data_IF_047070453083
#
_entry.id   IF_047070453083
#
_cell.length_a   1.000
_cell.length_b   1.000
_cell.length_c   1.000
_cell.angle_alpha   90.00
_cell.angle_beta   90.00
_cell.angle_gamma   90.00
#
_symmetry.space_group_name_H-M   'P 1'
#
loop_
_entity.id
_entity.type
_entity.pdbx_description
1 polymer ?
#
# COMPACT_ATOMS: atom_id res chain seq x y z
N UNK A 1 3.61 23.98 4.23
CA UNK A 1 3.28 23.85 2.99
C UNK A 1 1.71 24.34 3.23
N UNK A 2 1.15 25.35 2.48
CA UNK A 2 -0.46 25.43 2.43
C UNK A 2 -1.25 24.69 1.17
N UNK A 3 -2.22 24.31 1.55
CA UNK A 3 -3.12 23.80 0.54
C UNK A 3 -3.98 24.78 0.01
N UNK A 4 -3.88 24.37 -1.04
CA UNK A 4 -4.83 25.53 -1.94
C UNK A 4 -5.95 24.93 -2.49
N UNK A 5 -7.46 25.32 -2.28
CA UNK A 5 -8.45 24.91 -2.57
C UNK A 5 -8.63 24.80 -4.50
N UNK A 6 -9.03 23.57 -4.53
CA UNK A 6 -9.05 23.09 -6.10
C UNK A 6 -8.40 22.46 -7.23
N UNK A 7 -6.77 22.33 -6.48
CA UNK A 7 -5.91 21.76 -7.01
C UNK A 7 -6.31 20.25 -7.08
N UNK A 8 -6.65 19.74 -8.25
CA UNK A 8 -7.02 17.73 -8.08
C UNK A 8 -5.70 17.23 -7.61
N UNK A 9 -6.27 16.40 -5.87
CA UNK A 9 -5.50 15.78 -5.65
C UNK A 9 -5.72 14.33 -6.59
N UNK A 10 -4.36 14.21 -7.94
CA UNK A 10 -4.21 13.33 -8.43
C UNK A 10 -3.38 12.82 -7.76
N UNK A 11 -3.72 11.43 -6.64
CA UNK A 11 -3.12 10.73 -6.40
C UNK A 11 -2.60 9.74 -7.50
N UNK A 12 -1.41 9.31 -7.55
CA UNK A 12 -0.85 8.29 -8.94
C UNK A 12 -1.28 6.93 -8.14
N UNK A 13 -2.10 6.37 -8.52
CA UNK A 13 -2.46 4.67 -8.18
C UNK A 13 -1.82 3.62 -9.42
N UNK A 14 -1.06 3.02 -8.74
CA UNK A 14 -0.25 1.49 -9.24
C UNK A 14 -1.14 0.59 -8.82
N UNK A 15 -1.76 -0.34 -9.60
CA UNK A 15 -2.49 -2.02 -9.44
C UNK A 15 -1.61 -2.42 -9.57
N UNK A 16 -1.40 -3.80 -8.67
CA UNK A 16 -0.55 -4.85 -8.71
C UNK A 16 -1.18 -6.08 -7.96
N UNK A 17 -0.96 -7.08 -9.06
CA UNK A 17 -1.49 -8.78 -8.63
C UNK A 17 -0.49 -9.89 -8.14
N UNK A 18 -0.69 -9.65 -7.07
CA UNK A 18 -0.11 -11.01 -5.70
C UNK A 18 -0.55 -12.38 -6.44
N UNK A 19 -0.33 -13.07 -6.67
CA UNK A 19 -0.15 -14.72 -6.42
C UNK A 19 0.65 -14.71 -4.68
N UNK A 20 -0.26 -15.84 -4.27
CA UNK A 20 0.33 -15.89 -3.12
C UNK A 20 1.12 -17.25 -3.46
N UNK A 21 2.23 -17.59 -2.49
CA UNK A 21 2.99 -18.79 -2.47
C UNK A 21 2.43 -19.56 -1.32
N UNK A 22 2.44 -20.85 -1.51
CA UNK A 22 2.46 -22.16 -0.90
C UNK A 22 3.49 -22.19 0.15
N UNK A 23 3.51 -21.64 1.39
CA UNK A 23 4.52 -22.34 2.04
C UNK A 23 3.98 -23.34 3.21
N UNK A 24 4.62 -24.45 3.07
CA UNK A 24 3.31 -25.92 3.72
C UNK A 24 2.11 -25.75 3.70
N UNK A 25 1.50 -25.34 4.92
CA UNK A 25 0.09 -25.02 5.02
C UNK A 25 -0.58 -23.85 4.88
N UNK A 26 0.54 -23.14 3.99
CA UNK A 26 0.17 -21.62 4.60
C UNK A 26 0.50 -20.77 2.96
N UNK A 27 -0.27 -19.98 2.63
CA UNK A 27 -0.31 -19.32 1.11
C UNK A 27 0.34 -17.84 2.14
N UNK A 28 1.08 -17.20 1.67
CA UNK A 28 2.28 -16.23 1.99
C UNK A 28 2.38 -15.09 0.94
N UNK A 29 1.95 -14.08 1.11
CA UNK A 29 2.19 -12.95 0.31
C UNK A 29 3.70 -12.46 0.32
N UNK A 30 4.48 -12.62 1.11
CA UNK A 30 5.64 -12.12 0.94
C UNK A 30 6.54 -10.70 1.38
N UNK A 31 5.44 -9.96 1.83
CA UNK A 31 5.42 -8.59 2.49
C UNK A 31 4.84 -8.25 4.21
N UNK A 32 5.51 -7.53 4.59
CA UNK A 32 4.64 -7.00 6.04
C UNK A 32 3.81 -5.65 5.41
N UNK A 33 2.97 -5.65 6.61
CA UNK A 33 2.19 -3.97 6.78
C UNK A 33 2.48 -3.53 8.07
N UNK A 34 2.06 -1.92 8.05
CA UNK A 34 2.18 -1.19 9.85
C UNK A 34 1.20 0.11 9.20
N UNK A 35 0.62 0.49 10.05
CA UNK A 35 -0.55 1.59 10.45
C UNK A 35 -1.93 0.91 10.34
N UNK A 36 -2.71 1.65 10.27
CA UNK A 36 -3.98 1.31 10.65
C UNK A 36 -4.91 2.19 11.97
N UNK A 37 -6.03 2.63 11.35
CA UNK A 37 -6.28 3.73 12.50
C UNK A 37 -6.46 3.63 14.29
N UNK A 38 -6.28 2.72 14.21
CA UNK A 38 -5.97 1.83 15.40
C UNK A 38 -4.40 2.06 16.52
N UNK A 39 -3.69 2.39 15.24
CA UNK A 39 -2.19 2.69 15.77
C UNK A 39 -1.52 4.38 15.47
N UNK A 40 -0.11 4.07 16.37
CA UNK A 40 0.22 5.64 16.63
C UNK A 40 0.70 5.86 15.23
N UNK A 41 0.30 6.60 14.59
CA UNK A 41 0.86 7.17 13.00
C UNK A 41 2.16 8.07 13.07
N UNK A 42 2.51 8.56 14.08
CA UNK A 42 3.37 9.37 14.29
C UNK A 42 4.88 8.15 14.27
N UNK A 43 4.89 6.86 14.79
CA UNK A 43 5.93 5.82 14.34
C UNK A 43 6.08 5.60 13.54
N UNK A 44 5.64 6.53 12.49
CA UNK A 44 5.44 5.28 10.81
C UNK A 44 6.13 6.40 10.09
N UNK A 45 7.60 5.62 9.42
CA UNK A 45 8.52 6.49 8.87
C UNK A 45 8.08 6.59 7.72
N UNK A 46 6.97 6.28 6.90
CA UNK A 46 6.69 6.18 5.15
C UNK A 46 5.77 7.26 5.25
N UNK A 47 5.34 7.95 5.79
CA UNK A 47 4.35 9.04 5.49
C UNK A 47 5.18 10.23 6.06
N UNK A 48 4.85 10.96 5.14
CA UNK A 48 5.31 12.58 6.07
C UNK A 48 4.12 13.12 6.63
N UNK A 49 3.03 13.26 6.49
CA UNK A 49 1.80 13.10 7.29
C UNK A 49 1.75 12.46 8.19
N UNK A 50 2.69 12.93 9.80
CA UNK A 50 2.31 12.00 10.75
C UNK A 50 0.78 11.65 11.37
N UNK A 51 -0.20 11.77 11.10
CA UNK A 51 -1.65 11.88 11.39
C UNK A 51 -2.21 11.00 10.05
N UNK A 52 -0.96 10.30 9.02
CA UNK A 52 -1.29 9.29 8.44
C UNK A 52 -1.63 8.36 8.80
N UNK A 53 -2.94 7.47 9.07
CA UNK A 53 -3.32 6.67 9.34
C UNK A 53 -3.55 5.15 8.65
N UNK A 54 -3.56 5.28 7.44
CA UNK A 54 -2.93 4.21 6.48
C UNK A 54 -1.96 3.18 6.21
N UNK A 55 -2.07 2.15 5.65
CA UNK A 55 -2.01 1.22 5.59
C UNK A 55 -0.20 1.04 4.59
N UNK A 56 0.59 0.95 5.30
CA UNK A 56 1.65 0.63 4.87
C UNK A 56 2.64 -0.60 4.63
N UNK A 57 3.51 -0.42 3.52
CA UNK A 57 4.58 -1.88 3.50
C UNK A 57 5.82 -1.36 4.07
N UNK A 58 6.04 -2.21 5.40
CA UNK A 58 6.93 -2.09 5.91
C UNK A 58 7.99 -2.68 5.59
N UNK A 59 8.21 -4.17 5.11
CA UNK A 59 9.04 -4.91 4.43
C UNK A 59 8.67 -5.71 3.47
N UNK A 60 9.45 -6.49 2.12
CA UNK A 60 9.10 -7.37 1.16
C UNK A 60 10.32 -8.36 1.13
N UNK A 61 9.72 -9.21 1.06
CA UNK A 61 10.88 -10.31 1.16
C UNK A 61 11.49 -10.61 -0.46
N UNK A 62 12.59 -10.35 0.05
CA UNK A 62 13.94 -10.82 -1.51
C UNK A 62 13.27 -11.99 -2.26
N UNK A 63 13.21 -11.72 -3.88
CA UNK A 63 12.42 -13.07 -4.60
C UNK A 63 11.04 -13.62 -3.88
N UNK A 64 10.31 -12.68 -3.14
CA UNK A 64 9.31 -13.19 -2.63
C UNK A 64 8.14 -12.77 -3.69
N UNK A 65 6.49 -13.38 -3.93
CA UNK A 65 5.86 -12.94 -4.45
C UNK A 65 5.49 -11.56 -4.65
N UNK A 66 5.45 -10.83 -3.66
CA UNK A 66 5.29 -9.23 -3.95
C UNK A 66 6.35 -8.51 -4.38
N UNK A 67 7.21 -8.64 -3.87
CA UNK A 67 8.64 -8.51 -4.73
C UNK A 67 8.53 -8.66 -6.29
N UNK A 68 8.20 -9.63 -6.93
CA UNK A 68 8.01 -10.32 -7.89
C UNK A 68 7.14 -9.51 -8.64
N UNK A 69 5.79 -9.07 -8.24
CA UNK A 69 4.75 -8.17 -8.30
C UNK A 69 5.20 -6.81 -8.70
N UNK A 70 6.02 -6.72 -8.42
CA UNK A 70 6.83 -5.03 -7.93
C UNK A 70 5.76 -4.43 -7.09
N UNK A 71 5.63 -4.82 -5.97
CA UNK A 71 5.32 -4.43 -4.51
C UNK A 71 6.48 -3.53 -4.09
N UNK A 72 6.72 -2.67 -3.29
CA UNK A 72 7.90 -1.81 -3.00
C UNK A 72 7.62 -1.21 -1.19
N UNK A 73 8.69 -1.31 -0.54
CA UNK A 73 8.50 -0.59 0.95
C UNK A 73 7.73 0.70 0.94
N UNK A 74 7.19 1.02 1.56
CA UNK A 74 6.84 2.52 1.95
C UNK A 74 5.23 3.23 0.71
N UNK A 75 5.31 1.67 -0.32
CA UNK A 75 3.93 1.94 -0.91
C UNK A 75 2.88 1.83 0.23
N UNK A 76 2.05 2.72 -0.16
CA UNK A 76 0.96 2.84 0.88
C UNK A 76 -0.46 1.78 -0.16
N UNK A 77 -1.11 1.21 0.55
CA UNK A 77 -2.23 0.14 0.39
C UNK A 77 -3.35 1.09 0.40
N UNK A 78 -4.43 1.10 -0.97
CA UNK A 78 -5.65 2.00 -0.93
C UNK A 78 -6.43 0.89 -0.62
N UNK A 79 -6.38 -0.36 -1.58
CA UNK A 79 -7.14 -1.39 -1.61
C UNK A 79 -7.27 -2.43 -1.61
N UNK A 80 -7.36 -3.47 -1.38
CA UNK A 80 -7.08 -5.24 -1.35
C UNK A 80 -8.45 -5.77 -1.80
N UNK A 81 -8.14 -6.30 -3.27
CA UNK A 81 -9.99 -7.14 -3.27
C UNK A 81 -10.88 -5.98 -3.69
N UNK A 82 -10.75 -4.80 -4.05
CA UNK A 82 -11.90 -3.86 -4.18
C UNK A 82 -12.01 -3.37 -2.76
N UNK A 83 -11.32 -3.82 -1.46
CA UNK A 83 -11.65 -3.41 -0.30
C UNK A 83 -11.07 -2.40 -0.07
N UNK A 84 -11.82 -1.29 0.42
CA UNK A 84 -11.53 0.13 1.16
C UNK A 84 -10.26 0.00 2.23
N UNK A 85 -9.03 0.63 1.90
CA UNK A 85 -7.93 0.29 3.31
C UNK A 85 -7.72 1.35 3.69
N UNK A 86 -7.97 2.81 3.81
CA UNK A 86 -8.10 3.86 4.21
C UNK A 86 -8.46 4.55 5.29
N UNK A 87 -9.19 3.45 5.87
CA UNK A 87 -9.90 4.23 7.24
C UNK A 87 -9.98 1.89 7.83
N UNK A 88 -9.33 1.85 8.19
CA UNK A 88 -9.01 0.07 8.30
C UNK A 88 -8.25 0.05 9.89
N UNK A 89 -8.82 -0.83 10.68
CA UNK A 89 -7.54 -1.21 11.50
C UNK A 89 -6.36 -1.96 11.36
N UNK A 90 -4.89 -2.03 11.74
CA UNK A 90 -3.89 -2.97 11.52
C UNK A 90 -4.71 -4.42 11.21
N UNK A 91 -5.56 -4.74 12.25
CA UNK A 91 -5.76 -6.29 12.11
C UNK A 91 -6.87 -6.62 10.93
N UNK A 92 -7.97 -5.53 10.67
CA UNK A 92 -8.76 -5.99 9.49
C UNK A 92 -8.04 -5.79 7.84
N UNK A 93 -7.23 -4.93 8.13
CA UNK A 93 -5.76 -4.78 6.86
C UNK A 93 -5.60 -6.37 6.99
N UNK A 94 -4.87 -6.97 8.22
CA UNK A 94 -4.04 -8.26 8.17
C UNK A 94 -5.12 -9.20 7.27
N UNK A 95 -6.61 -9.31 7.87
CA UNK A 95 -7.46 -10.57 7.72
C UNK A 95 -7.98 -10.14 6.45
N UNK A 96 -8.17 -8.85 5.71
CA UNK A 96 -8.38 -8.93 4.02
C UNK A 96 -7.03 -9.71 3.53
N UNK A 97 -5.95 -9.17 3.73
CA UNK A 97 -4.76 -10.01 3.10
C UNK A 97 -4.35 -11.61 3.14
N UNK A 98 -4.73 -11.69 3.99
CA UNK A 98 -4.83 -13.32 4.56
C UNK A 98 -5.41 -14.56 4.60
N UNK A 99 -6.71 -13.83 3.84
CA UNK A 99 -7.84 -15.14 3.34
C UNK A 99 -7.16 -16.32 3.13
N UNK A 100 -7.74 -17.65 3.55
CA UNK A 100 -7.36 -18.62 2.94
C UNK A 100 -8.05 -19.20 1.55
N UNK A 101 -9.14 -18.35 1.23
CA UNK A 101 -9.89 -18.40 0.17
C UNK A 101 -9.42 -17.91 -1.26
N UNK A 102 -8.92 -16.83 -0.96
CA UNK A 102 -8.14 -16.04 -2.10
C UNK A 102 -6.79 -15.77 -2.27
N UNK A 103 -6.17 -16.90 -3.25
CA UNK A 103 -5.19 -17.30 -4.00
C UNK A 103 -4.46 -16.21 -4.38
N UNK A 104 -4.67 -14.78 -5.22
CA UNK A 104 -4.81 -13.32 -5.73
C UNK A 104 -5.09 -12.79 -4.90
N UNK A 105 -4.32 -11.47 -4.46
CA UNK A 105 -4.34 -10.66 -3.96
C UNK A 105 -3.90 -9.35 -4.83
N UNK A 106 -5.50 -8.64 -5.32
CA UNK A 106 -5.05 -7.45 -6.38
C UNK A 106 -5.02 -6.32 -5.40
N UNK A 107 -3.86 -5.51 -5.09
CA UNK A 107 -3.50 -4.41 -4.65
C UNK A 107 -3.58 -3.07 -5.52
N UNK A 108 -4.22 -1.85 -4.26
CA UNK A 108 -4.52 -0.53 -5.46
C UNK A 108 -3.02 0.25 -4.76
N UNK A 109 -2.48 0.95 -4.92
CA UNK A 109 -1.21 1.52 -4.17
C UNK A 109 -0.76 3.22 -4.94
N UNK A 110 -0.50 3.61 -4.09
CA UNK A 110 0.27 5.08 -4.07
C UNK A 110 1.53 4.37 -3.89
N UNK A 111 2.73 5.42 -4.39
CA UNK A 111 3.74 5.70 -4.36
C UNK A 111 4.37 6.86 -4.61
N UNK A 112 5.04 7.87 -3.42
CA UNK A 112 5.63 9.62 -3.77
C UNK A 112 6.37 9.06 -5.41
N UNK A 113 7.34 8.15 -5.37
CA UNK A 113 7.97 8.67 -6.80
C UNK A 113 7.48 8.56 -8.04
N UNK A 114 6.01 8.05 -8.02
CA UNK A 114 5.28 7.67 -9.14
C UNK A 114 4.29 9.26 -9.14
N UNK A 115 3.74 9.67 -8.18
CA UNK A 115 3.86 10.93 -7.78
C UNK A 115 4.26 11.76 -8.16
N UNK A 116 5.70 12.00 -7.62
CA UNK A 116 6.71 12.71 -8.48
C UNK A 116 6.79 12.47 -9.67
N UNK A 117 6.77 11.97 -10.69
CA UNK A 117 7.60 11.42 -11.99
C UNK A 117 5.89 12.56 -12.96
N UNK A 118 4.88 12.03 -12.26
CA UNK A 118 3.47 12.41 -13.16
C UNK A 118 3.35 13.84 -13.46
N UNK A 119 3.77 14.66 -11.78
CA UNK A 119 3.92 16.01 -11.35
C UNK A 119 4.87 16.75 -12.46
N UNK A 120 5.87 16.05 -12.67
CA UNK A 120 7.45 16.36 -13.35
C UNK A 120 7.03 16.24 -14.31
N UNK A 121 6.24 15.51 -15.36
CA UNK A 121 5.84 15.42 -16.99
C UNK A 121 4.47 16.49 -17.02
N UNK A 122 3.47 16.69 -16.06
CA UNK A 122 2.30 17.86 -15.84
C UNK A 122 3.35 19.29 -15.90
N UNK A 123 4.49 19.53 -15.56
CA UNK A 123 4.77 20.58 -15.49
C UNK A 123 5.69 21.27 -16.53
N UNK A 124 5.68 20.13 -17.45
CA UNK A 124 6.61 20.17 -19.04
C UNK A 124 6.31 20.69 -19.90
N UNK A 125 4.69 20.80 -19.93
CA UNK A 125 3.95 21.22 -21.14
C UNK A 125 3.20 22.45 -20.71
#
# INVERSE_FOLDING_TARGET
MSFIPGQPVTAVVQRIEIQKLRDGDNLILGFSIGGGIDQDASQNPFSEDKSDKGIYVTRVSKGGPAEVAGLRIGDKIMQVNGWDMTMVTHDQARKRLTKKKEDVVRLLITRKSLEEVVRQSMMQH
#
